data_IF_253044197618
#
_entry.id   IF_253044197618
#
_cell.length_a   1.000
_cell.length_b   1.000
_cell.length_c   1.000
_cell.angle_alpha   90.00
_cell.angle_beta   90.00
_cell.angle_gamma   90.00
#
_symmetry.space_group_name_H-M   'P 1'
#
loop_
_entity.id
_entity.type
_entity.pdbx_description
1 polymer ?
#
# COMPACT_ATOMS: atom_id res chain seq x y z
N UNK A 1 19.10 27.01 13.58
CA UNK A 1 19.55 26.26 14.79
C UNK A 1 19.35 24.99 14.60
N UNK A 2 19.44 23.89 15.04
CA UNK A 2 18.87 22.83 14.59
C UNK A 2 18.07 22.44 16.23
N UNK A 3 17.34 22.13 16.67
CA UNK A 3 16.63 21.25 17.76
C UNK A 3 16.56 20.11 17.71
N UNK A 4 16.14 19.29 19.01
CA UNK A 4 16.19 18.13 19.30
C UNK A 4 14.81 17.83 19.06
N UNK A 5 13.83 19.14 18.63
CA UNK A 5 12.44 18.82 18.65
C UNK A 5 12.48 18.49 17.11
N UNK A 6 13.09 19.72 16.38
CA UNK A 6 13.30 19.52 14.86
C UNK A 6 13.89 18.31 14.14
N UNK A 7 14.62 17.65 14.76
CA UNK A 7 15.42 16.44 14.49
C UNK A 7 14.63 15.14 15.22
N UNK A 8 13.58 15.35 15.64
CA UNK A 8 12.96 14.25 16.38
C UNK A 8 11.63 14.33 15.04
N UNK A 9 10.90 15.94 14.98
CA UNK A 9 10.07 16.01 13.89
C UNK A 9 10.33 15.29 12.43
N UNK A 10 11.38 15.55 12.32
CA UNK A 10 11.72 14.89 10.96
C UNK A 10 11.87 13.48 10.57
N UNK A 11 12.28 13.30 11.75
CA UNK A 11 12.71 11.80 11.54
C UNK A 11 11.05 11.40 11.69
N UNK A 12 10.15 11.66 12.67
CA UNK A 12 8.36 11.12 12.73
C UNK A 12 7.81 11.52 11.85
N UNK A 13 8.03 12.30 10.28
CA UNK A 13 7.33 12.83 9.21
C UNK A 13 7.69 11.78 8.27
N UNK A 14 9.02 10.93 8.60
CA UNK A 14 8.81 10.01 7.52
C UNK A 14 7.55 8.60 8.15
N UNK A 15 7.29 8.65 9.23
CA UNK A 15 6.12 7.42 9.75
C UNK A 15 4.95 8.31 10.03
N UNK A 16 4.18 8.43 9.33
CA UNK A 16 2.81 9.12 9.77
C UNK A 16 1.68 8.38 10.59
N UNK A 17 1.67 7.20 10.62
CA UNK A 17 1.45 6.52 11.80
C UNK A 17 1.55 6.16 13.00
N UNK A 18 3.40 6.44 13.35
CA UNK A 18 3.54 6.73 14.36
C UNK A 18 3.36 7.58 15.26
N UNK A 19 2.71 8.53 14.52
CA UNK A 19 2.27 10.10 15.17
C UNK A 19 1.25 9.80 15.65
N UNK A 20 0.15 9.40 15.18
CA UNK A 20 -1.60 8.89 15.66
C UNK A 20 -0.98 8.09 16.62
N UNK A 21 -0.65 6.79 16.65
CA UNK A 21 -0.34 6.07 18.08
C UNK A 21 0.38 6.66 18.94
N UNK A 22 1.15 7.76 18.98
CA UNK A 22 2.14 8.12 19.88
C UNK A 22 1.07 9.62 20.51
N UNK A 23 -0.10 10.35 19.82
CA UNK A 23 -1.00 10.81 19.96
C UNK A 23 -2.29 10.33 20.91
N UNK A 24 -2.02 9.15 20.54
CA UNK A 24 -3.35 7.96 21.06
C UNK A 24 -2.76 7.33 22.63
N UNK A 25 -1.37 7.46 22.96
CA UNK A 25 -0.73 6.92 24.03
C UNK A 25 -0.24 5.57 23.73
N UNK A 26 -0.25 4.74 22.41
CA UNK A 26 -0.08 3.59 22.47
C UNK A 26 1.75 3.44 21.89
N UNK A 27 2.25 4.32 22.18
CA UNK A 27 3.64 3.95 21.58
C UNK A 27 4.70 4.37 23.71
N UNK A 28 5.04 3.52 23.01
CA UNK A 28 6.25 3.46 24.51
C UNK A 28 7.39 4.48 24.25
N UNK A 29 6.81 5.58 24.25
CA UNK A 29 8.03 6.68 24.61
C UNK A 29 8.91 6.75 25.26
N UNK A 30 9.26 6.06 26.19
CA UNK A 30 10.73 5.77 26.32
C UNK A 30 11.64 5.11 25.50
N UNK A 31 10.72 3.88 25.27
CA UNK A 31 11.80 3.11 24.05
C UNK A 31 12.10 3.61 22.85
N UNK A 32 11.21 4.25 22.32
CA UNK A 32 11.16 5.31 20.89
C UNK A 32 11.92 6.30 21.35
N UNK A 33 12.26 6.91 22.18
CA UNK A 33 13.57 7.62 22.63
C UNK A 33 14.67 7.41 22.13
N UNK A 34 15.12 6.15 23.00
CA UNK A 34 16.27 5.32 23.28
C UNK A 34 16.51 5.30 21.49
N UNK A 35 15.92 4.62 20.81
CA UNK A 35 15.93 4.50 19.24
C UNK A 35 16.26 5.35 18.60
N UNK A 36 15.65 6.49 19.12
CA UNK A 36 15.91 7.99 18.00
C UNK A 36 17.10 8.52 18.67
N UNK A 37 17.38 8.02 19.74
CA UNK A 37 18.73 9.11 20.73
C UNK A 37 19.92 9.24 19.45
N UNK A 38 20.24 7.98 18.62
CA UNK A 38 21.67 8.06 17.56
C UNK A 38 21.89 8.90 16.86
N UNK A 39 20.60 8.81 15.95
CA UNK A 39 20.39 9.98 14.92
C UNK A 39 20.25 11.33 15.11
N UNK A 40 19.90 11.36 16.68
CA UNK A 40 19.39 12.90 16.85
C UNK A 40 20.99 13.39 17.72
N UNK A 41 21.85 12.77 18.03
CA UNK A 41 23.24 12.67 18.43
C UNK A 41 23.70 12.75 17.46
N UNK A 42 24.12 12.40 16.60
CA UNK A 42 24.61 11.91 14.64
C UNK A 42 24.36 13.56 14.70
N UNK A 43 22.95 14.23 14.11
CA UNK A 43 22.33 15.23 13.69
C UNK A 43 23.18 16.72 14.24
N UNK A 44 22.28 16.43 16.04
CA UNK A 44 23.07 17.43 16.81
C UNK A 44 24.93 17.77 17.18
N UNK A 45 25.55 16.78 17.27
CA UNK A 45 27.04 16.61 17.21
C UNK A 45 27.34 16.88 18.34
N UNK A 46 26.51 16.29 19.09
CA UNK A 46 26.90 16.07 20.88
C UNK A 46 26.17 15.08 21.56
N UNK A 47 26.41 14.21 22.08
CA UNK A 47 25.37 14.09 23.42
C UNK A 47 24.55 14.48 23.85
N UNK A 48 23.16 13.62 24.01
CA UNK A 48 21.75 14.47 24.48
C UNK A 48 21.09 13.29 25.46
N UNK A 49 20.21 13.85 26.56
CA UNK A 49 19.78 13.00 27.63
C UNK A 49 18.36 12.41 26.91
N UNK A 50 18.26 11.27 27.56
CA UNK A 50 17.20 10.33 27.17
C UNK A 50 16.12 11.57 27.11
N UNK A 51 15.79 12.25 28.63
CA UNK A 51 14.78 13.07 29.09
C UNK A 51 14.91 14.17 28.05
N UNK A 52 15.93 14.58 27.58
CA UNK A 52 15.27 15.70 26.28
C UNK A 52 14.46 15.07 25.23
N UNK A 53 15.25 14.18 24.99
CA UNK A 53 14.25 13.54 23.86
C UNK A 53 13.08 12.79 23.90
N UNK A 54 12.60 12.30 25.08
CA UNK A 54 11.33 11.49 25.76
C UNK A 54 10.19 13.15 25.62
N UNK A 55 10.89 14.51 26.19
CA UNK A 55 10.19 15.34 26.39
C UNK A 55 9.85 15.94 25.33
N UNK A 56 10.87 15.72 24.11
CA UNK A 56 10.43 16.39 22.78
C UNK A 56 9.11 16.08 22.53
N UNK A 57 9.14 14.18 22.53
CA UNK A 57 8.33 13.97 21.63
C UNK A 57 7.40 13.90 22.22
N UNK A 58 7.16 13.88 23.75
CA UNK A 58 5.67 14.16 23.90
C UNK A 58 5.25 15.59 23.85
N UNK A 59 5.83 16.11 23.82
CA UNK A 59 5.39 17.85 23.50
C UNK A 59 4.83 17.77 21.81
N UNK A 60 5.71 17.03 20.76
CA UNK A 60 5.15 16.74 19.62
C UNK A 60 3.69 15.94 19.96
N UNK A 61 3.38 15.17 20.52
CA UNK A 61 2.58 14.21 20.18
C UNK A 61 1.23 14.64 20.68
N UNK A 62 1.54 16.32 21.25
CA UNK A 62 0.23 17.29 21.71
C UNK A 62 -0.42 17.67 20.64
N UNK A 63 -0.15 17.63 19.18
CA UNK A 63 -0.47 18.33 18.00
C UNK A 63 -2.11 18.25 17.74
N UNK A 64 -2.55 19.17 17.44
CA UNK A 64 -3.98 19.13 16.51
C UNK A 64 -4.33 18.17 15.26
N UNK A 65 -5.61 18.01 15.91
CA UNK A 65 -5.97 16.87 14.41
C UNK A 65 -5.70 17.37 13.34
N UNK A 66 -5.80 18.80 12.96
CA UNK A 66 -5.81 18.94 12.03
C UNK A 66 -4.61 18.97 11.20
N UNK A 67 -3.04 19.27 12.10
CA UNK A 67 -2.02 19.30 11.92
C UNK A 67 -1.81 17.49 11.21
N UNK A 68 -2.37 16.20 11.77
CA UNK A 68 -2.20 15.18 11.44
C UNK A 68 -3.07 14.59 10.04
N UNK A 69 -4.27 15.80 9.88
CA UNK A 69 -4.89 15.48 8.53
C UNK A 69 -4.31 16.05 7.44
N UNK A 70 -3.20 17.41 7.71
CA UNK A 70 -2.25 18.05 6.77
C UNK A 70 -1.28 16.72 6.16
N UNK A 71 -0.49 16.08 7.04
CA UNK A 71 0.77 15.65 7.03
C UNK A 71 0.22 13.96 6.14
N UNK A 72 -1.05 13.36 6.66
CA UNK A 72 -1.67 12.67 5.97
C UNK A 72 -2.04 13.04 4.51
N UNK A 73 -2.45 14.14 4.18
CA UNK A 73 -2.59 14.50 2.86
C UNK A 73 -1.06 14.58 2.24
N UNK A 74 -0.16 15.27 2.66
CA UNK A 74 0.96 15.55 2.21
C UNK A 74 1.96 14.12 1.91
N UNK A 75 1.92 12.97 3.05
CA UNK A 75 1.84 11.51 2.70
C UNK A 75 1.49 11.07 1.01
N UNK A 76 -0.30 11.14 1.29
CA UNK A 76 -1.05 10.44 0.20
C UNK A 76 -0.28 11.41 -1.02
N UNK A 77 -0.28 12.75 -1.27
CA UNK A 77 0.25 12.94 -2.40
C UNK A 77 1.93 12.81 -2.48
N UNK A 78 2.65 12.21 -1.63
CA UNK A 78 4.13 11.13 -1.98
C UNK A 78 3.89 9.99 -2.20
N UNK A 79 2.41 9.01 -2.15
CA UNK A 79 1.83 7.98 -2.75
C UNK A 79 2.30 8.33 -4.29
N UNK A 80 3.09 6.96 -5.01
CA UNK A 80 3.58 7.54 -6.61
C UNK A 80 2.50 7.72 -7.20
N UNK A 81 2.24 7.18 -8.34
CA UNK A 81 1.47 7.08 -9.50
C UNK A 81 0.48 6.27 -9.13
N UNK A 82 -0.85 7.11 -9.05
CA UNK A 82 -1.78 6.00 -8.66
C UNK A 82 -2.94 5.71 -9.90
N UNK A 83 -2.92 4.38 -10.03
CA UNK A 83 -3.79 4.38 -11.61
C UNK A 83 -5.23 4.06 -11.18
N UNK A 84 -6.15 4.32 -11.82
CA UNK A 84 -7.28 4.00 -11.78
C UNK A 84 -7.65 3.18 -13.12
N UNK A 85 -8.39 1.91 -13.45
CA UNK A 85 -8.81 0.96 -14.06
C UNK A 85 -10.58 0.76 -14.21
N UNK A 86 -11.40 1.11 -14.48
CA UNK A 86 -12.83 1.23 -14.70
C UNK A 86 -12.91 -0.07 -15.63
N UNK A 87 -14.33 -0.40 -15.62
CA UNK A 87 -15.09 -1.36 -16.91
C UNK A 87 -14.04 -2.71 -16.35
N UNK A 88 -14.05 -3.43 -15.44
CA UNK A 88 -13.69 -4.56 -15.58
C UNK A 88 -14.80 -5.50 -14.83
N UNK A 89 -14.30 -7.07 -15.56
CA UNK A 89 -15.42 -7.98 -15.48
C UNK A 89 -14.41 -9.17 -14.64
N UNK A 90 -15.17 -9.40 -13.29
CA UNK A 90 -14.11 -10.70 -12.54
C UNK A 90 -15.09 -12.28 -13.11
N UNK A 91 -14.21 -12.86 -13.36
CA UNK A 91 -14.98 -14.32 -13.79
C UNK A 91 -14.26 -15.53 -12.66
N UNK A 92 -14.76 -15.74 -11.82
CA UNK A 92 -14.13 -17.22 -10.51
C UNK A 92 -14.60 -18.01 -10.88
N UNK A 93 -13.62 -18.91 -11.15
CA UNK A 93 -14.13 -20.35 -11.93
C UNK A 93 -13.42 -21.54 -10.96
N UNK A 94 -14.40 -22.56 -10.57
CA UNK A 94 -13.72 -23.78 -10.11
C UNK A 94 -12.07 -24.01 -10.87
N UNK A 95 -11.20 -24.74 -9.79
CA UNK A 95 -9.96 -25.37 -10.08
C UNK A 95 -10.11 -26.55 -11.02
N UNK A 96 -9.74 -26.55 -12.56
CA UNK A 96 -9.48 -27.50 -12.96
C UNK A 96 -7.68 -27.82 -13.96
N UNK A 97 -7.44 -29.31 -14.39
CA UNK A 97 -6.62 -29.65 -15.20
C UNK A 97 -6.84 -28.31 -16.43
N UNK A 98 -7.55 -27.74 -17.25
CA UNK A 98 -7.74 -27.22 -18.13
C UNK A 98 -7.53 -25.86 -17.82
N UNK A 99 -8.09 -25.14 -16.94
CA UNK A 99 -7.50 -23.51 -16.72
C UNK A 99 -6.44 -22.73 -16.76
N UNK A 100 -5.55 -23.15 -16.70
CA UNK A 100 -4.07 -22.93 -17.03
C UNK A 100 -3.88 -22.44 -18.25
N UNK A 101 -4.22 -23.74 -19.52
CA UNK A 101 -3.97 -23.90 -20.53
C UNK A 101 -5.15 -23.02 -21.43
N UNK A 102 -6.34 -22.60 -20.92
CA UNK A 102 -7.87 -21.57 -21.14
C UNK A 102 -6.87 -20.16 -20.75
N UNK A 103 -6.16 -20.27 -19.68
CA UNK A 103 -5.13 -18.72 -19.51
C UNK A 103 -4.34 -18.72 -20.62
N UNK A 104 -3.50 -19.41 -21.15
CA UNK A 104 -2.56 -19.15 -21.82
C UNK A 104 -3.18 -18.87 -23.31
N UNK A 105 -4.62 -19.32 -23.72
CA UNK A 105 -4.97 -19.31 -25.17
C UNK A 105 -4.99 -17.61 -25.20
N UNK A 106 -6.04 -18.07 -23.84
CA UNK A 106 -6.63 -15.90 -23.44
C UNK A 106 -5.46 -14.63 -24.34
N UNK A 107 -4.79 -15.30 -23.46
CA UNK A 107 -3.69 -14.52 -23.66
C UNK A 107 -2.91 -14.20 -25.13
N UNK A 108 -2.74 -15.57 -25.96
CA UNK A 108 -2.46 -15.50 -27.05
C UNK A 108 -3.51 -14.94 -28.21
N UNK A 109 -5.37 -14.89 -27.57
CA UNK A 109 -5.88 -14.35 -28.84
C UNK A 109 -6.11 -12.68 -28.54
N UNK A 110 -5.52 -12.58 -27.68
CA UNK A 110 -5.73 -10.64 -26.66
C UNK A 110 -4.23 -10.51 -27.12
N UNK A 111 -2.99 -10.59 -27.30
CA UNK A 111 -1.93 -11.05 -27.41
C UNK A 111 -1.59 -9.32 -28.60
N UNK A 112 -2.19 -9.21 -29.28
CA UNK A 112 -2.03 -7.77 -30.16
C UNK A 112 -2.89 -6.23 -29.79
N UNK A 113 -3.26 -6.37 -28.74
CA UNK A 113 -4.32 -5.68 -27.92
C UNK A 113 -2.98 -5.21 -26.70
N UNK A 114 -2.45 -3.43 -26.42
CA UNK A 114 -1.77 -3.26 -25.80
C UNK A 114 -2.40 -2.40 -24.40
N UNK A 115 -3.69 -2.08 -24.80
CA UNK A 115 -4.68 -1.17 -23.61
C UNK A 115 -5.43 -2.48 -22.80
N UNK A 116 -5.32 -3.57 -22.77
CA UNK A 116 -5.80 -4.14 -21.90
C UNK A 116 -5.15 -4.21 -20.59
N UNK A 117 -6.29 -4.70 -19.37
CA UNK A 117 -5.79 -4.57 -17.74
C UNK A 117 -6.30 -6.55 -18.01
N UNK A 118 -5.59 -7.14 -17.59
CA UNK A 118 -5.55 -9.14 -17.23
C UNK A 118 -5.13 -9.30 -16.45
N UNK A 119 -5.68 -9.73 -15.24
CA UNK A 119 -4.84 -10.14 -14.09
C UNK A 119 -5.63 -12.03 -13.61
N UNK A 120 -4.76 -12.78 -13.40
CA UNK A 120 -5.25 -13.66 -12.84
C UNK A 120 -5.29 -14.23 -11.45
N UNK A 121 -5.48 -14.37 -10.64
CA UNK A 121 -5.36 -15.15 -9.20
C UNK A 121 -5.77 -16.46 -9.00
N UNK A 122 -4.75 -17.54 -8.95
CA UNK A 122 -4.82 -18.92 -8.34
C UNK A 122 -5.03 -18.80 -6.94
N UNK A 123 -6.11 -19.08 -6.31
CA UNK A 123 -6.26 -20.08 -5.50
C UNK A 123 -6.43 -21.69 -5.08
N UNK A 124 -6.71 -21.70 -3.59
CA UNK A 124 -6.83 -23.36 -3.47
C UNK A 124 -7.75 -23.99 -4.35
N UNK A 125 -8.98 -23.31 -4.10
CA UNK A 125 -10.28 -24.05 -4.74
C UNK A 125 -10.49 -23.86 -6.06
N UNK A 126 -10.48 -22.23 -6.60
CA UNK A 126 -11.22 -21.32 -6.85
C UNK A 126 -10.11 -20.34 -8.08
N UNK A 127 -10.01 -20.08 -8.92
CA UNK A 127 -9.23 -18.85 -9.69
C UNK A 127 -10.09 -18.37 -9.92
N UNK A 128 -9.43 -16.44 -10.05
CA UNK A 128 -9.97 -15.16 -10.69
C UNK A 128 -9.60 -14.75 -11.68
N UNK A 129 -10.03 -15.10 -13.22
CA UNK A 129 -9.65 -14.40 -13.78
C UNK A 129 -10.49 -12.67 -13.93
N UNK A 130 -9.50 -11.55 -13.53
CA UNK A 130 -10.18 -9.92 -14.06
C UNK A 130 -9.86 -9.17 -15.26
N UNK A 131 -10.63 -9.04 -16.07
CA UNK A 131 -10.49 -8.24 -17.23
C UNK A 131 -11.23 -7.09 -17.46
N UNK A 132 -10.78 -6.58 -18.94
CA UNK A 132 -11.36 -5.67 -19.26
C UNK A 132 -12.60 -6.05 -19.91
N UNK A 133 -13.75 -5.02 -19.95
CA UNK A 133 -15.01 -5.64 -20.13
C UNK A 133 -15.08 -5.67 -21.28
N UNK A 134 -14.14 -5.21 -22.73
CA UNK A 134 -14.18 -4.79 -23.86
C UNK A 134 -13.74 -6.79 -24.79
N UNK A 135 -13.42 -7.11 -23.55
CA UNK A 135 -13.06 -9.06 -23.93
C UNK A 135 -13.51 -9.83 -23.08
N UNK A 136 -14.89 -9.41 -22.57
CA UNK A 136 -15.97 -10.11 -22.02
C UNK A 136 -16.15 -11.58 -22.88
N UNK A 137 -16.59 -11.32 -24.28
CA UNK A 137 -17.30 -12.47 -25.35
C UNK A 137 -15.63 -13.36 -25.34
N UNK A 138 -14.57 -12.86 -25.21
CA UNK A 138 -13.85 -13.91 -25.57
C UNK A 138 -13.23 -14.35 -23.93
N UNK A 139 -13.24 -13.83 -22.93
CA UNK A 139 -13.47 -14.72 -21.71
C UNK A 139 -14.35 -15.60 -21.69
N UNK A 140 -15.57 -15.48 -21.81
CA UNK A 140 -16.42 -16.53 -21.81
C UNK A 140 -16.57 -17.78 -23.22
N UNK A 141 -15.76 -17.46 -24.35
CA UNK A 141 -15.48 -18.41 -25.65
C UNK A 141 -14.51 -19.09 -24.67
N UNK A 142 -13.13 -18.78 -24.52
CA UNK A 142 -11.76 -19.40 -24.28
C UNK A 142 -12.29 -20.31 -22.69
N UNK A 143 -12.92 -19.65 -22.33
CA UNK A 143 -13.44 -20.55 -20.42
C UNK A 143 -14.98 -21.50 -20.53
N UNK A 144 -15.37 -21.23 -21.69
CA UNK A 144 -16.60 -21.95 -21.55
C UNK A 144 -16.94 -23.56 -21.29
N UNK A 145 -15.71 -24.64 -21.03
CA UNK A 145 -15.97 -25.24 -20.46
C UNK A 145 -15.36 -25.82 -19.24
N UNK A 146 -15.16 -24.62 -18.43
CA UNK A 146 -15.06 -24.70 -16.82
C UNK A 146 -16.31 -24.30 -16.37
N UNK A 147 -16.20 -24.96 -15.08
CA UNK A 147 -17.44 -24.03 -13.55
C UNK A 147 -16.87 -22.84 -13.31
N UNK A 148 -18.09 -21.66 -14.40
CA UNK A 148 -18.23 -20.73 -13.52
C UNK A 148 -18.59 -20.61 -12.32
N UNK A 149 -17.98 -19.99 -11.33
CA UNK A 149 -18.98 -20.00 -9.91
C UNK A 149 -19.44 -18.53 -9.70
N UNK A 150 -18.79 -17.28 -9.88
CA UNK A 150 -19.25 -16.40 -9.42
C UNK A 150 -18.84 -15.20 -10.94
N UNK A 151 -19.66 -14.46 -11.56
CA UNK A 151 -19.52 -13.46 -12.11
C UNK A 151 -19.78 -11.83 -11.77
N UNK A 152 -18.96 -11.17 -11.62
CA UNK A 152 -19.16 -9.28 -11.20
C UNK A 152 -18.75 -8.81 -12.12
N UNK A 153 -19.46 -7.70 -12.42
CA UNK A 153 -19.56 -6.81 -13.21
C UNK A 153 -20.13 -5.23 -13.14
N UNK A 154 -20.32 -4.35 -12.93
CA UNK A 154 -18.96 -3.29 -13.68
C UNK A 154 -18.12 -3.42 -12.15
N UNK A 155 -16.45 -3.22 -12.28
CA UNK A 155 -15.35 -3.47 -11.39
C UNK A 155 -14.47 -2.59 -11.86
N UNK A 156 -13.69 -2.17 -10.92
CA UNK A 156 -12.87 -0.90 -10.97
C UNK A 156 -11.51 -1.19 -10.33
N UNK A 157 -10.65 -1.42 -11.15
CA UNK A 157 -9.07 -1.58 -10.12
C UNK A 157 -8.45 -0.45 -10.10
N UNK A 158 -7.89 -0.24 -8.43
CA UNK A 158 -7.12 0.52 -7.93
C UNK A 158 -5.55 0.53 -7.56
N UNK A 159 -4.81 0.84 -8.48
CA UNK A 159 -2.76 0.75 -7.90
C UNK A 159 -2.29 1.71 -7.69
N UNK A 160 -1.97 1.54 -6.42
CA UNK A 160 -1.34 2.43 -6.09
C UNK A 160 0.56 2.15 -5.76
N UNK A 161 1.42 2.86 -6.60
CA UNK A 161 2.65 2.84 -6.63
C UNK A 161 3.30 3.02 -4.91
N UNK A 162 3.47 2.52 -3.86
CA UNK A 162 4.61 3.28 -2.71
C UNK A 162 5.96 3.30 -3.04
N UNK A 163 6.11 5.07 -2.31
CA UNK A 163 7.53 5.10 -2.71
C UNK A 163 8.68 4.10 -2.12
N UNK A 164 9.84 3.98 -2.65
CA UNK A 164 10.76 2.92 -2.22
C UNK A 164 10.95 2.94 -0.68
N UNK A 165 10.91 4.30 0.05
CA UNK A 165 11.27 4.39 1.16
C UNK A 165 10.38 3.78 2.58
N UNK A 166 9.28 3.12 1.82
CA UNK A 166 7.91 2.62 2.86
C UNK A 166 7.97 0.91 2.45
N UNK A 167 9.17 0.29 1.64
CA UNK A 167 8.98 -0.69 1.38
C UNK A 167 9.57 -1.95 2.46
N UNK A 168 10.29 -1.31 3.23
CA UNK A 168 10.58 -2.06 4.52
C UNK A 168 9.39 -2.25 5.29
N UNK A 169 8.62 -3.40 5.25
CA UNK A 169 8.19 -4.26 6.22
C UNK A 169 9.09 -4.63 7.55
N UNK A 170 8.50 -3.88 8.75
CA UNK A 170 9.45 -4.34 9.88
C UNK A 170 8.40 -5.44 10.50
N UNK A 171 8.91 -6.81 9.67
CA UNK A 171 8.81 -7.94 10.59
C UNK A 171 9.25 -8.76 11.24
#
# INVERSE_FOLDING_TARGET
MQTIANIIENVLMQYPFLWENLSDGLVNTSALARMMMPAVEREMGRPVKEAAVMMAIRRLSVQSPAMMQSRLNQFLRSLGDITVRSNLDDFTFRNSYTLAQNQARLLQEVSARHDLFITFAQGVNESTVIASTSIREVVEEVFNGEELLHHVSPLSSLTVRLPSQNMAVIG
#
